data_IF_548317157349
#
_entry.id   IF_548317157349
#
_cell.length_a   1.000
_cell.length_b   1.000
_cell.length_c   1.000
_cell.angle_alpha   90.00
_cell.angle_beta   90.00
_cell.angle_gamma   90.00
#
_symmetry.space_group_name_H-M   'P 1'
#
loop_
_entity.id
_entity.type
_entity.pdbx_description
1 polymer ?
#
# COMPACT_ATOMS: atom_id res chain seq x y z
N UNK A 1 -36.84 4.88 -52.08
CA UNK A 1 -36.91 3.89 -53.60
C UNK A 1 -36.70 2.63 -53.25
N UNK A 2 -37.21 1.52 -53.89
CA UNK A 2 -36.90 0.39 -53.11
C UNK A 2 -36.31 -0.41 -55.16
N UNK A 3 -35.62 -1.60 -55.12
CA UNK A 3 -34.50 -2.39 -54.48
C UNK A 3 -33.48 -3.47 -55.41
N UNK A 4 -32.52 -3.21 -55.21
CA UNK A 4 -31.58 -4.88 -55.67
C UNK A 4 -30.78 -5.44 -54.83
N UNK A 5 -31.17 -6.29 -54.24
CA UNK A 5 -31.38 -7.99 -54.60
C UNK A 5 -30.13 -8.55 -55.04
N UNK A 6 -29.99 -9.63 -54.47
CA UNK A 6 -28.38 -10.56 -54.26
C UNK A 6 -28.01 -10.81 -55.79
N UNK A 7 -27.07 -11.54 -55.92
CA UNK A 7 -26.21 -12.19 -56.61
C UNK A 7 -25.08 -13.00 -56.16
N UNK A 8 -25.66 -14.20 -56.31
CA UNK A 8 -25.18 -15.40 -55.39
C UNK A 8 -23.68 -16.91 -56.23
N UNK A 9 -22.61 -16.69 -56.16
CA UNK A 9 -21.90 -17.76 -56.65
C UNK A 9 -20.61 -17.58 -56.22
N UNK A 10 -19.78 -18.83 -56.48
CA UNK A 10 -20.40 -20.22 -56.08
C UNK A 10 -19.50 -20.99 -55.47
N UNK A 11 -20.04 -22.29 -55.19
CA UNK A 11 -19.60 -23.35 -54.25
C UNK A 11 -17.67 -23.83 -54.53
N UNK A 12 -16.95 -23.58 -53.87
CA UNK A 12 -15.30 -23.94 -53.74
C UNK A 12 -15.49 -25.05 -53.09
N UNK A 13 -14.65 -25.81 -53.25
CA UNK A 13 -14.59 -27.35 -52.72
C UNK A 13 -13.92 -27.50 -50.95
N UNK A 14 -15.13 -28.27 -50.71
CA UNK A 14 -14.15 -27.94 -48.97
C UNK A 14 -13.19 -29.14 -49.07
N UNK A 15 -12.03 -28.94 -48.04
CA UNK A 15 -10.74 -29.84 -48.49
C UNK A 15 -10.86 -30.54 -46.86
N UNK A 16 -10.48 -31.81 -46.96
CA UNK A 16 -10.70 -32.05 -45.68
C UNK A 16 -9.32 -32.12 -44.79
N UNK A 17 -9.42 -30.87 -44.16
CA UNK A 17 -8.61 -30.78 -43.11
C UNK A 17 -9.30 -31.71 -42.02
N UNK A 18 -8.41 -32.61 -41.38
CA UNK A 18 -7.82 -34.01 -40.52
C UNK A 18 -8.26 -33.12 -39.26
N UNK A 19 -8.79 -33.45 -38.13
CA UNK A 19 -9.02 -33.21 -36.91
C UNK A 19 -7.74 -32.71 -35.79
N UNK A 20 -7.54 -31.33 -35.79
CA UNK A 20 -6.24 -30.60 -35.70
C UNK A 20 -6.96 -30.65 -33.95
N UNK A 21 -6.18 -31.54 -32.86
CA UNK A 21 -6.45 -31.92 -31.62
C UNK A 21 -6.75 -30.00 -30.99
N UNK A 22 -7.95 -30.07 -30.33
CA UNK A 22 -8.16 -28.99 -29.61
C UNK A 22 -6.85 -28.35 -28.64
N UNK A 23 -6.45 -27.42 -29.01
CA UNK A 23 -5.89 -27.16 -27.81
C UNK A 23 -6.67 -25.92 -26.93
N UNK A 24 -6.78 -26.47 -25.51
CA UNK A 24 -7.03 -25.93 -24.62
C UNK A 24 -6.68 -24.18 -24.15
N UNK A 25 -5.98 -23.42 -25.42
CA UNK A 25 -5.42 -22.34 -25.13
C UNK A 25 -6.44 -21.18 -26.05
N UNK A 26 -6.96 -22.17 -27.09
CA UNK A 26 -8.11 -21.20 -27.78
C UNK A 26 -9.50 -20.89 -27.07
N UNK A 27 -9.31 -21.91 -26.31
CA UNK A 27 -10.71 -21.66 -25.33
C UNK A 27 -10.62 -20.41 -23.77
N UNK A 28 -9.59 -19.63 -23.89
CA UNK A 28 -9.17 -18.55 -22.85
C UNK A 28 -9.60 -17.44 -23.40
N UNK A 29 -10.95 -16.51 -23.02
CA UNK A 29 -11.14 -15.42 -23.63
C UNK A 29 -9.78 -14.25 -23.60
N UNK A 30 -9.47 -13.83 -24.61
CA UNK A 30 -8.42 -13.04 -25.10
C UNK A 30 -8.81 -11.57 -24.53
N UNK A 31 -8.38 -11.02 -23.55
CA UNK A 31 -8.48 -10.10 -23.21
C UNK A 31 -7.07 -8.68 -23.74
N UNK A 32 -7.78 -7.80 -23.91
CA UNK A 32 -6.97 -6.48 -24.69
C UNK A 32 -6.06 -6.58 -23.76
N UNK A 33 -4.42 -6.04 -23.83
CA UNK A 33 -3.51 -5.44 -22.86
C UNK A 33 -4.55 -3.73 -22.42
N UNK A 34 -4.35 -3.65 -21.57
CA UNK A 34 -4.98 -2.34 -20.93
C UNK A 34 -3.54 -0.94 -21.22
N UNK A 35 -3.74 0.14 -22.39
CA UNK A 35 -2.87 1.21 -22.35
C UNK A 35 -2.50 1.62 -21.19
N UNK A 36 -1.11 1.74 -20.73
CA UNK A 36 -0.45 2.25 -19.95
C UNK A 36 -0.31 3.59 -19.59
N UNK A 37 0.04 3.99 -21.09
CA UNK A 37 0.52 4.97 -21.18
C UNK A 37 -0.62 6.69 -21.15
N UNK A 38 -1.48 6.22 -21.59
CA UNK A 38 -2.76 7.38 -21.73
C UNK A 38 -3.39 6.94 -20.37
N UNK A 39 -3.43 5.64 -19.58
CA UNK A 39 -3.72 6.06 -18.15
C UNK A 39 -2.40 6.47 -16.90
N UNK A 40 -1.04 6.68 -16.87
CA UNK A 40 -0.53 7.36 -16.10
C UNK A 40 -0.59 8.82 -17.14
N UNK A 41 -0.60 9.45 -18.11
CA UNK A 41 -1.01 10.88 -18.45
C UNK A 41 -2.69 11.34 -17.64
N UNK A 42 -3.37 10.63 -18.03
CA UNK A 42 -4.59 10.57 -17.45
C UNK A 42 -4.54 10.97 -15.49
N UNK A 43 -3.99 10.44 -15.35
CA UNK A 43 -3.32 10.10 -13.65
C UNK A 43 -2.89 11.16 -13.21
N UNK A 44 -2.03 11.53 -13.69
CA UNK A 44 -0.84 12.98 -13.97
C UNK A 44 -1.63 13.97 -14.15
N UNK A 45 -2.72 14.59 -15.02
CA UNK A 45 -3.45 15.76 -15.15
C UNK A 45 -4.54 15.93 -14.01
N UNK A 46 -4.92 14.77 -13.11
CA UNK A 46 -5.72 15.24 -12.34
C UNK A 46 -4.77 15.18 -10.84
N UNK A 47 -3.92 14.48 -10.89
CA UNK A 47 -3.15 14.90 -9.66
C UNK A 47 -2.60 15.83 -9.61
N UNK A 48 -1.97 16.61 -10.92
CA UNK A 48 -2.15 18.43 -11.46
C UNK A 48 -2.79 18.81 -11.06
N UNK A 49 -4.46 18.85 -11.17
CA UNK A 49 -5.17 19.38 -10.79
C UNK A 49 -6.17 19.52 -9.40
N UNK A 50 -5.80 18.75 -8.54
CA UNK A 50 -5.63 18.07 -7.24
C UNK A 50 -4.42 19.28 -6.48
N UNK A 51 -2.95 19.15 -7.02
CA UNK A 51 -1.61 19.80 -6.45
C UNK A 51 -2.33 21.49 -6.56
N UNK A 52 -2.78 22.07 -7.69
CA UNK A 52 -3.32 23.42 -8.38
C UNK A 52 -4.47 24.04 -7.04
N UNK A 53 -5.18 23.13 -6.81
CA UNK A 53 -6.57 23.55 -5.63
C UNK A 53 -5.90 23.31 -4.52
N UNK A 54 -4.76 22.55 -4.16
CA UNK A 54 -4.49 22.17 -2.60
C UNK A 54 -3.41 23.38 -2.31
N UNK A 55 -2.93 24.13 -3.24
CA UNK A 55 -2.45 25.13 -3.30
C UNK A 55 -3.10 26.54 -2.82
N UNK A 56 -4.59 26.27 -3.57
CA UNK A 56 -5.42 27.30 -3.58
C UNK A 56 -5.67 27.13 -2.34
N UNK A 57 -6.07 25.98 -1.57
CA UNK A 57 -6.70 26.05 -0.01
C UNK A 57 -5.54 26.18 0.90
N UNK A 58 -4.29 25.91 0.45
CA UNK A 58 -3.44 26.56 1.62
C UNK A 58 -3.34 28.27 1.64
N UNK A 59 -3.72 28.35 0.85
CA UNK A 59 -3.05 30.19 0.58
C UNK A 59 -4.56 30.60 1.18
N UNK A 60 -5.75 30.03 1.12
CA UNK A 60 -6.70 30.90 1.94
C UNK A 60 -6.70 29.87 3.31
N UNK A 61 -5.95 29.06 3.48
CA UNK A 61 -5.90 28.76 4.89
C UNK A 61 -4.81 29.59 5.67
N UNK A 62 -3.57 30.27 5.03
CA UNK A 62 -2.85 30.92 5.56
C UNK A 62 -3.46 32.28 5.84
N UNK A 63 -4.39 32.70 4.96
CA UNK A 63 -5.53 34.28 5.09
C UNK A 63 -6.37 33.84 6.58
N UNK A 64 -7.04 32.66 6.41
CA UNK A 64 -7.66 32.08 7.67
C UNK A 64 -6.68 32.91 9.31
N UNK A 65 -5.86 32.00 8.73
CA UNK A 65 -4.71 31.72 10.29
C UNK A 65 -4.46 33.89 10.59
N UNK A 66 -3.82 34.17 9.59
CA UNK A 66 -3.52 35.66 9.50
C UNK A 66 -4.47 36.46 10.12
N UNK A 67 -5.78 36.53 9.10
CA UNK A 67 -7.21 37.64 10.26
C UNK A 67 -7.46 36.52 11.37
N UNK A 68 -7.25 35.29 12.13
CA UNK A 68 -7.41 35.13 13.20
C UNK A 68 -5.86 35.52 14.32
N UNK A 69 -5.15 35.93 13.31
CA UNK A 69 -3.95 36.44 14.85
C UNK A 69 -4.25 37.49 15.63
N UNK A 70 -3.76 37.43 16.82
CA UNK A 70 -4.35 38.58 17.73
C UNK A 70 -5.48 38.69 18.15
N UNK A 71 -6.22 37.33 18.38
CA UNK A 71 -7.03 37.20 19.39
C UNK A 71 -7.13 37.37 20.65
N UNK A 72 -6.16 36.88 21.35
CA UNK A 72 -6.26 36.87 22.73
C UNK A 72 -5.46 38.27 23.10
N UNK A 73 -4.47 39.08 22.41
CA UNK A 73 -4.53 40.76 22.57
C UNK A 73 -5.40 41.97 22.35
N UNK A 74 -6.40 41.07 21.54
CA UNK A 74 -7.72 41.86 21.43
C UNK A 74 -8.95 41.75 22.27
N UNK A 75 -8.77 40.50 22.90
CA UNK A 75 -9.46 40.40 23.88
C UNK A 75 -9.09 41.44 25.16
N UNK A 76 -7.50 41.18 25.51
CA UNK A 76 -7.34 41.72 26.64
C UNK A 76 -7.28 43.64 26.49
N UNK A 77 -6.95 43.67 25.92
CA UNK A 77 -7.44 45.45 25.13
C UNK A 77 -8.59 45.79 25.60
N UNK A 78 -9.78 44.69 24.65
CA UNK A 78 -11.08 44.86 24.70
C UNK A 78 -11.66 44.85 26.52
N UNK A 79 -11.07 43.71 26.99
CA UNK A 79 -11.81 44.04 28.31
C UNK A 79 -11.01 45.42 29.24
N UNK A 80 -9.69 45.32 28.99
CA UNK A 80 -9.44 46.73 29.97
C UNK A 80 -9.72 47.82 29.56
N UNK A 81 -10.23 48.10 28.46
CA UNK A 81 -11.04 49.52 28.00
C UNK A 81 -12.36 49.46 28.40
N UNK A 82 -13.14 48.21 28.56
CA UNK A 82 -14.24 48.03 29.10
C UNK A 82 -14.56 48.31 30.37
N UNK A 83 -13.32 47.52 31.31
CA UNK A 83 -12.83 47.80 32.67
C UNK A 83 -12.89 49.30 33.19
N UNK A 84 -12.59 49.79 32.16
CA UNK A 84 -11.96 51.57 32.37
C UNK A 84 -13.39 51.86 32.08
N UNK A 85 -14.51 51.89 30.85
CA UNK A 85 -15.46 52.38 30.77
C UNK A 85 -16.46 52.47 31.30
N UNK A 86 -16.56 51.17 32.63
CA UNK A 86 -17.22 50.55 33.46
C UNK A 86 -17.03 51.00 34.84
N UNK A 87 -15.81 51.47 34.92
CA UNK A 87 -15.24 52.62 36.46
C UNK A 87 -15.48 54.01 35.60
N UNK A 88 -15.32 54.43 34.76
CA UNK A 88 -15.58 55.94 34.82
C UNK A 88 -17.07 55.75 34.84
N UNK A 89 -17.91 54.56 34.58
CA UNK A 89 -19.31 55.05 34.85
C UNK A 89 -19.78 54.91 36.24
N UNK A 90 -19.17 54.46 37.07
CA UNK A 90 -19.41 53.99 38.59
C UNK A 90 -19.25 55.48 39.20
N UNK A 91 -18.01 55.70 38.40
CA UNK A 91 -17.50 57.11 39.50
C UNK A 91 -18.13 58.58 38.91
N UNK A 92 -18.64 58.60 37.95
CA UNK A 92 -19.64 59.16 37.21
C UNK A 92 -21.06 59.30 37.95
N UNK A 93 -21.61 58.04 37.91
CA UNK A 93 -22.77 57.63 38.93
C UNK A 93 -22.99 58.28 40.53
N UNK A 94 -21.66 57.82 41.07
CA UNK A 94 -21.80 58.10 42.56
C UNK A 94 -21.53 59.57 42.41
N UNK A 95 -20.22 60.47 41.51
CA UNK A 95 -20.94 61.90 41.59
C UNK A 95 -22.10 62.55 41.31
N UNK A 96 -23.02 61.61 40.67
CA UNK A 96 -24.28 62.40 40.30
C UNK A 96 -25.02 61.76 41.06
N UNK A 97 -25.24 60.93 42.42
CA UNK A 97 -25.34 60.47 43.73
C UNK A 97 -25.10 61.97 44.88
N UNK A 98 -24.16 61.84 44.63
CA UNK A 98 -23.26 62.59 45.82
C UNK A 98 -24.08 64.62 45.31
N UNK A 99 -24.06 64.66 44.21
CA UNK A 99 -24.35 66.18 43.62
C UNK A 99 -26.12 66.26 43.64
N UNK A 100 -26.98 64.56 43.87
CA UNK A 100 -28.15 65.03 44.26
C UNK A 100 -28.32 65.14 45.94
N UNK A 101 -28.09 64.87 46.58
CA UNK A 101 -27.80 64.97 47.80
C UNK A 101 -27.50 66.13 48.33
N UNK A 102 -26.38 67.18 47.63
CA UNK A 102 -25.91 68.33 48.04
C UNK A 102 -27.05 69.13 47.76
N UNK A 103 -27.93 68.63 46.48
CA UNK A 103 -28.93 69.75 45.70
C UNK A 103 -29.85 69.76 46.44
N UNK A 104 -30.36 68.34 47.19
CA UNK A 104 -31.21 68.29 48.35
C UNK A 104 -30.97 69.35 49.89
N UNK A 105 -29.40 69.04 49.92
CA UNK A 105 -29.50 70.33 51.04
C UNK A 105 -29.11 71.27 50.87
N UNK A 106 -28.76 72.22 49.61
CA UNK A 106 -29.39 73.12 49.03
C UNK A 106 -30.53 73.66 48.85
N UNK A 107 -31.48 72.85 49.01
CA UNK A 107 -32.91 73.49 49.00
C UNK A 107 -33.32 72.78 50.43
N UNK A 108 -33.08 72.36 51.29
CA UNK A 108 -33.56 72.52 52.82
C UNK A 108 -32.77 73.56 53.26
N UNK A 109 -31.91 73.90 53.13
CA UNK A 109 -31.13 74.82 54.08
C UNK A 109 -32.12 76.14 53.57
N UNK A 110 -32.34 76.51 52.58
CA UNK A 110 -32.82 77.13 51.10
C UNK A 110 -34.22 77.85 52.34
N UNK A 111 -34.60 76.45 52.25
CA UNK A 111 -36.30 76.70 52.86
C UNK A 111 -36.13 76.81 54.70
N UNK A 112 -35.08 76.41 54.97
CA UNK A 112 -34.89 76.59 56.57
C UNK A 112 -34.77 78.14 56.63
N UNK A 113 -33.93 78.79 56.13
CA UNK A 113 -33.41 80.11 55.78
C UNK A 113 -34.53 80.90 55.62
N UNK A 114 -35.46 80.29 54.56
CA UNK A 114 -37.07 81.11 54.02
C UNK A 114 -37.86 80.86 55.58
N UNK A 115 -38.07 80.07 55.87
CA UNK A 115 -38.96 79.72 57.14
C UNK A 115 -38.27 80.95 58.45
N UNK A 116 -37.25 81.11 58.79
CA UNK A 116 -36.30 81.75 59.77
C UNK A 116 -36.37 83.10 59.49
N UNK A 117 -36.13 83.52 57.80
CA UNK A 117 -37.20 84.46 57.42
C UNK A 117 -38.33 85.24 57.77
N UNK A 118 -39.18 84.12 57.48
CA UNK A 118 -41.28 84.56 57.59
C UNK A 118 -40.78 84.43 59.51
N UNK A 119 -40.19 83.47 60.04
CA UNK A 119 -40.46 84.07 61.88
C UNK A 119 -40.11 85.31 62.29
N UNK A 120 -38.59 85.34 61.63
CA UNK A 120 -38.29 87.08 61.78
C UNK A 120 -39.04 88.26 61.46
N UNK A 121 -40.08 87.98 60.07
CA UNK A 121 -40.89 89.42 59.67
C UNK A 121 -42.28 88.62 60.29
N UNK A 122 -42.46 87.36 60.88
CA UNK A 122 -43.46 87.43 62.10
C UNK A 122 -43.44 88.29 63.66
N UNK A 123 -42.07 87.84 64.08
CA UNK A 123 -41.66 88.68 65.52
C UNK A 123 -41.22 90.06 65.11
N UNK A 124 -40.86 90.84 64.35
CA UNK A 124 -41.11 92.00 64.11
C UNK A 124 -42.09 92.92 63.97
N UNK A 125 -43.27 92.25 63.39
CA UNK A 125 -44.54 92.71 63.04
C UNK A 125 -45.38 92.70 65.18
N UNK A 126 -45.16 91.59 65.23
CA UNK A 126 -45.56 91.82 67.10
C UNK A 126 -44.50 92.38 67.49
N UNK A 127 -43.59 92.99 67.68
CA UNK A 127 -43.04 93.68 68.63
C UNK A 127 -43.26 95.26 68.60
N UNK A 128 -43.67 95.72 67.27
CA UNK A 128 -44.10 97.00 67.31
C UNK A 128 -43.06 98.23 66.96
N UNK A 129 -41.54 98.01 68.07
CA UNK A 129 -40.63 98.78 68.02
C UNK A 129 -39.04 97.79 67.67
N UNK A 130 -38.56 98.81 66.48
CA UNK A 130 -37.26 98.14 66.06
C UNK A 130 -36.28 98.51 67.27
N UNK A 131 -35.92 99.73 68.01
CA UNK A 131 -34.71 99.70 69.01
C UNK A 131 -35.21 99.67 70.35
N UNK A 132 -34.41 99.28 71.16
CA UNK A 132 -34.31 99.32 72.78
C UNK A 132 -34.26 101.10 73.04
N UNK A 133 -33.77 101.53 72.22
CA UNK A 133 -33.88 102.91 72.73
C UNK A 133 -35.27 103.67 72.23
N UNK A 134 -35.73 103.23 71.26
CA UNK A 134 -37.10 103.65 70.98
C UNK A 134 -38.40 103.05 71.94
N UNK A 135 -37.88 101.99 73.03
CA UNK A 135 -39.00 101.74 73.44
C UNK A 135 -38.72 102.58 75.16
N UNK A 136 -37.49 102.63 75.42
CA UNK A 136 -36.82 103.69 76.52
C UNK A 136 -37.54 104.77 76.59
N UNK A 137 -37.39 105.98 75.83
CA UNK A 137 -38.03 106.64 75.26
C UNK A 137 -39.41 106.66 75.18
N UNK A 138 -40.35 105.81 74.65
CA UNK A 138 -41.51 105.84 74.75
C UNK A 138 -41.79 105.57 76.60
N UNK A 139 -41.00 104.77 77.29
CA UNK A 139 -41.27 104.93 78.62
C UNK A 139 -41.08 106.01 79.36
N UNK A 140 -39.95 106.27 78.85
CA UNK A 140 -39.81 107.54 79.89
C UNK A 140 -40.61 108.73 79.12
N UNK A 141 -41.17 109.10 78.38
CA UNK A 141 -42.30 109.84 77.75
C UNK A 141 -43.96 109.61 78.51
N UNK A 142 -44.07 108.33 79.09
CA UNK A 142 -45.01 107.99 79.65
C UNK A 142 -45.21 108.20 81.21
N UNK A 143 -44.07 108.33 81.79
CA UNK A 143 -43.39 108.30 82.79
C UNK A 143 -43.83 109.62 83.42
N UNK A 144 -42.25 110.76 82.85
CA UNK A 144 -42.91 112.17 82.52
C UNK A 144 -44.66 112.72 82.61
N UNK A 145 -45.13 111.94 81.81
CA UNK A 145 -46.75 112.32 81.64
C UNK A 145 -47.57 112.19 82.83
N UNK A 146 -47.39 110.80 83.35
CA UNK A 146 -48.04 110.19 84.79
C UNK A 146 -47.45 111.57 85.93
N UNK A 147 -46.08 111.65 85.60
CA UNK A 147 -45.66 112.92 86.71
C UNK A 147 -46.13 114.30 86.48
N UNK A 148 -46.53 114.85 85.55
CA UNK A 148 -46.80 116.06 85.55
C UNK A 148 -48.46 116.72 84.56
N UNK A 149 -49.02 115.36 84.17
CA UNK A 149 -50.49 115.74 83.75
C UNK A 149 -51.86 115.25 84.53
N UNK A 150 -52.22 115.69 85.03
CA UNK A 150 -53.35 115.00 85.88
C UNK A 150 -54.56 114.19 85.38
N UNK A 151 -53.79 113.02 85.52
CA UNK A 151 -54.97 112.19 84.16
C UNK A 151 -56.25 110.94 85.14
N UNK A 152 -57.01 110.75 84.46
CA UNK A 152 -58.13 110.19 84.71
C UNK A 152 -57.56 108.37 85.42
N UNK A 153 -57.71 108.21 86.44
CA UNK A 153 -57.31 106.94 86.96
C UNK A 153 -57.80 105.41 85.88
N UNK A 154 -58.07 105.77 84.81
CA UNK A 154 -59.30 105.12 83.91
C UNK A 154 -57.51 104.96 82.91
N UNK A 155 -57.37 105.83 82.71
CA UNK A 155 -56.16 106.56 81.54
C UNK A 155 -54.85 106.02 82.49
N UNK A 156 -54.63 106.31 83.46
CA UNK A 156 -53.33 105.63 84.46
C UNK A 156 -52.92 104.49 84.18
N UNK A 157 -54.00 103.97 84.44
CA UNK A 157 -54.04 102.69 84.47
C UNK A 157 -53.90 101.88 83.03
N UNK A 158 -54.22 102.31 81.90
CA UNK A 158 -53.43 102.20 80.74
C UNK A 158 -52.38 102.30 80.63
N UNK A 159 -51.82 103.60 80.46
CA UNK A 159 -50.25 103.85 80.79
C UNK A 159 -49.39 102.86 81.72
N UNK A 160 -49.78 102.29 82.40
CA UNK A 160 -48.78 101.78 83.65
C UNK A 160 -48.93 100.18 82.87
N UNK A 161 -50.08 99.59 82.07
CA UNK A 161 -50.35 98.44 81.27
C UNK A 161 -49.13 98.57 80.06
N UNK A 162 -49.44 100.14 79.78
CA UNK A 162 -48.51 100.16 78.13
C UNK A 162 -46.79 100.44 78.47
N UNK A 163 -46.25 100.88 79.67
CA UNK A 163 -44.90 100.61 80.44
C UNK A 163 -44.34 98.87 80.86
N UNK A 164 -45.44 98.23 81.29
CA UNK A 164 -45.62 96.71 81.42
C UNK A 164 -44.72 95.99 80.41
N UNK A 165 -46.43 96.25 79.83
CA UNK A 165 -46.06 95.18 78.03
C UNK A 165 -44.55 95.93 77.32
N UNK A 166 -44.08 96.86 77.46
CA UNK A 166 -42.66 98.05 76.92
C UNK A 166 -42.15 97.01 77.53
N UNK A 167 -41.66 97.01 78.60
CA UNK A 167 -40.79 96.98 79.53
C UNK A 167 -40.37 95.03 79.13
N UNK A 168 -42.01 94.54 78.86
CA UNK A 168 -41.93 92.96 78.55
C UNK A 168 -41.30 92.39 76.80
N UNK A 169 -41.60 93.50 76.39
CA UNK A 169 -40.82 93.42 74.94
C UNK A 169 -39.63 93.49 74.54
N UNK A 170 -39.11 94.95 74.97
CA UNK A 170 -37.44 95.11 75.55
C UNK A 170 -36.65 94.03 75.11
N UNK A 171 -36.34 92.74 76.10
CA UNK A 171 -35.81 91.94 75.72
C UNK A 171 -35.72 90.85 74.54
N UNK A 172 -37.14 91.08 74.25
CA UNK A 172 -37.55 90.05 72.75
C UNK A 172 -37.02 91.10 71.41
N UNK A 173 -37.13 92.12 71.80
CA UNK A 173 -36.48 93.45 70.76
C UNK A 173 -34.39 92.72 70.32
N UNK A 174 -34.24 92.92 71.65
CA UNK A 174 -32.64 92.19 71.76
C UNK A 174 -32.25 90.68 71.56
N UNK A 175 -33.25 90.54 71.57
CA UNK A 175 -33.24 88.99 70.64
C UNK A 175 -33.64 88.69 68.95
N UNK A 176 -34.58 89.62 68.77
CA UNK A 176 -35.07 89.74 67.54
C UNK A 176 -33.76 90.59 66.56
N UNK A 177 -33.00 91.32 67.31
CA UNK A 177 -32.07 92.21 66.48
C UNK A 177 -30.59 91.57 66.47
N UNK A 178 -30.33 90.70 67.46
CA UNK A 178 -29.48 89.56 67.26
C UNK A 178 -29.23 88.40 66.02
N UNK A 179 -30.75 87.69 66.02
CA UNK A 179 -31.54 86.95 65.25
C UNK A 179 -31.36 87.67 63.57
N UNK A 180 -31.32 88.75 63.33
CA UNK A 180 -31.62 89.66 62.28
C UNK A 180 -29.95 89.76 61.72
N UNK A 181 -28.64 90.02 62.71
CA UNK A 181 -27.81 90.28 62.57
C UNK A 181 -27.31 88.91 61.93
N UNK A 182 -27.31 87.66 63.02
CA UNK A 182 -26.56 86.34 62.27
C UNK A 182 -27.67 86.23 61.09
N UNK A 183 -28.66 86.56 60.68
CA UNK A 183 -29.27 85.74 59.74
C UNK A 183 -28.97 87.31 58.23
N UNK A 184 -28.26 87.98 58.47
CA UNK A 184 -27.57 88.98 57.51
C UNK A 184 -26.19 88.67 56.89
N UNK A 185 -25.31 88.22 57.33
CA UNK A 185 -24.09 87.29 57.16
C UNK A 185 -24.58 86.53 56.51
N UNK A 186 -25.66 85.37 56.56
CA UNK A 186 -25.51 84.01 56.39
C UNK A 186 -26.37 83.66 55.23
N UNK A 187 -25.10 82.98 54.15
CA UNK A 187 -25.70 82.22 53.07
C UNK A 187 -25.51 80.63 53.56
N UNK A 188 -26.22 80.07 53.90
CA UNK A 188 -25.84 78.73 53.36
C UNK A 188 -25.58 77.65 52.97
N UNK A 189 -26.12 78.14 51.65
CA UNK A 189 -25.58 77.46 50.44
C UNK A 189 -24.25 78.07 49.79
N UNK A 190 -23.55 78.99 49.94
CA UNK A 190 -22.15 78.82 49.23
C UNK A 190 -21.23 77.65 49.63
N UNK A 191 -21.23 77.26 50.70
CA UNK A 191 -20.22 76.13 50.59
C UNK A 191 -20.62 75.11 50.11
N UNK A 192 -21.88 74.72 49.47
CA UNK A 192 -22.23 73.80 49.44
C UNK A 192 -22.33 73.89 47.50
N UNK A 193 -22.68 75.28 47.05
CA UNK A 193 -22.12 75.35 45.72
C UNK A 193 -20.85 75.61 45.56
N UNK A 194 -19.79 75.71 45.96
CA UNK A 194 -18.37 75.38 45.93
C UNK A 194 -18.52 73.72 46.19
N UNK A 195 -18.69 72.87 46.23
CA UNK A 195 -18.83 71.48 46.28
C UNK A 195 -19.71 71.51 45.29
N UNK A 196 -20.36 72.03 44.70
CA UNK A 196 -21.66 70.76 43.90
C UNK A 196 -20.70 71.62 42.51
N UNK A 197 -19.68 72.78 41.65
CA UNK A 197 -19.08 72.94 40.98
C UNK A 197 -18.10 72.00 40.86
N UNK A 198 -17.20 71.80 42.32
CA UNK A 198 -16.05 70.76 42.10
C UNK A 198 -16.93 69.23 41.54
N UNK A 199 -17.60 69.23 42.02
CA UNK A 199 -18.52 67.66 41.37
C UNK A 199 -18.83 67.99 39.88
N UNK A 200 -19.33 69.01 38.87
CA UNK A 200 -19.59 68.78 37.68
C UNK A 200 -18.34 69.18 37.24
N UNK A 201 -17.15 69.55 37.78
CA UNK A 201 -15.80 69.60 37.14
C UNK A 201 -15.12 68.00 36.83
N UNK A 202 -15.44 67.32 37.82
CA UNK A 202 -15.19 65.96 38.18
C UNK A 202 -15.65 65.23 37.48
N UNK A 203 -16.70 65.58 37.10
CA UNK A 203 -17.58 64.75 36.22
C UNK A 203 -17.86 64.90 35.08
N UNK A 204 -17.11 66.46 34.40
CA UNK A 204 -16.83 66.71 33.21
C UNK A 204 -15.36 65.89 32.47
N UNK A 205 -14.40 65.91 33.23
CA UNK A 205 -13.36 65.30 33.21
C UNK A 205 -13.54 63.57 33.21
N UNK A 206 -14.49 63.48 33.60
CA UNK A 206 -14.51 61.47 33.80
C UNK A 206 -15.46 61.07 32.45
N UNK A 207 -16.70 62.34 31.94
CA UNK A 207 -17.26 62.16 31.46
C UNK A 207 -16.42 61.98 29.89
N UNK A 208 -15.30 63.06 29.46
CA UNK A 208 -14.56 62.69 28.44
C UNK A 208 -13.48 62.04 28.36
N UNK A 209 -13.09 61.53 29.53
CA UNK A 209 -12.34 59.95 29.83
C UNK A 209 -13.61 58.84 29.28
N UNK A 210 -14.15 58.78 29.37
CA UNK A 210 -15.22 57.52 28.93
C UNK A 210 -15.60 57.89 28.03
N UNK A 211 -15.95 59.23 27.12
CA UNK A 211 -15.64 59.54 25.91
C UNK A 211 -14.99 58.72 24.68
N UNK A 212 -13.41 59.33 25.72
CA UNK A 212 -11.87 58.91 25.03
C UNK A 212 -11.90 57.16 24.92
N UNK A 213 -12.27 56.00 26.27
CA UNK A 213 -12.43 55.17 26.28
C UNK A 213 -13.27 54.56 24.83
N UNK A 214 -14.50 55.04 25.24
CA UNK A 214 -15.62 54.60 24.45
C UNK A 214 -15.00 54.50 22.98
N UNK A 215 -14.48 55.43 22.61
CA UNK A 215 -13.88 55.87 21.25
C UNK A 215 -13.20 54.81 20.69
N UNK A 216 -11.91 54.83 21.63
CA UNK A 216 -10.90 53.89 21.42
C UNK A 216 -11.43 52.12 21.42
N UNK A 217 -12.62 51.87 22.19
CA UNK A 217 -13.42 50.34 22.31
C UNK A 217 -14.12 50.22 21.18
N UNK A 218 -14.72 51.54 20.58
CA UNK A 218 -15.74 51.28 18.85
C UNK A 218 -14.65 51.21 18.22
N UNK A 219 -13.25 52.09 17.88
CA UNK A 219 -12.31 51.69 17.00
C UNK A 219 -11.36 50.42 17.01
N UNK A 220 -11.20 49.70 18.17
CA UNK A 220 -10.61 48.52 18.32
C UNK A 220 -11.65 47.41 18.06
N UNK A 221 -13.10 47.69 18.26
CA UNK A 221 -14.08 46.81 17.28
C UNK A 221 -14.15 46.75 16.10
N UNK A 222 -14.39 47.88 15.62
CA UNK A 222 -14.15 48.32 14.23
C UNK A 222 -12.82 48.00 13.29
N UNK A 223 -12.58 47.84 13.60
CA UNK A 223 -10.43 47.55 13.31
C UNK A 223 -11.03 45.91 13.61
N UNK A 224 -11.10 44.79 14.36
CA UNK A 224 -10.95 43.92 14.21
C UNK A 224 -12.66 43.19 13.68
N UNK A 225 -13.39 44.11 13.33
CA UNK A 225 -14.73 44.00 12.55
C UNK A 225 -14.00 43.83 10.63
N UNK A 226 -13.70 44.94 10.65
CA UNK A 226 -13.16 44.66 9.13
C UNK A 226 -11.85 43.61 8.91
N UNK A 227 -10.97 43.25 9.67
CA UNK A 227 -9.96 41.84 9.58
C UNK A 227 -10.77 40.85 9.97
N UNK A 228 -12.04 40.53 10.36
CA UNK A 228 -12.91 39.43 10.74
C UNK A 228 -14.24 39.20 9.86
N UNK A 229 -14.76 40.31 9.35
CA UNK A 229 -15.81 40.30 8.95
C UNK A 229 -16.00 38.66 7.25
N UNK A 230 -14.75 39.13 7.04
CA UNK A 230 -14.73 38.58 5.62
C UNK A 230 -14.34 36.98 5.98
N UNK A 231 -14.10 36.64 7.44
CA UNK A 231 -13.87 35.07 7.47
C UNK A 231 -14.67 34.53 7.22
N UNK A 232 -15.73 34.59 7.26
CA UNK A 232 -17.33 33.57 6.62
C UNK A 232 -16.98 33.22 5.23
N UNK A 233 -16.43 34.33 4.40
CA UNK A 233 -16.39 33.77 2.76
C UNK A 233 -15.22 33.02 2.81
N UNK A 234 -14.09 33.13 3.25
CA UNK A 234 -12.58 32.49 3.24
C UNK A 234 -13.32 30.78 3.93
N UNK A 235 -14.04 30.66 4.67
CA UNK A 235 -14.27 29.16 5.05
C UNK A 235 -15.10 28.99 4.11
N UNK A 236 -16.18 29.50 3.82
CA UNK A 236 -16.84 28.60 2.31
C UNK A 236 -16.17 28.50 1.12
N UNK A 237 -15.28 29.50 1.03
CA UNK A 237 -14.62 29.18 -0.25
C UNK A 237 -13.62 28.25 -0.74
N UNK A 238 -13.14 27.51 0.90
CA UNK A 238 -11.93 26.80 1.92
C UNK A 238 -12.97 25.80 1.37
N UNK A 239 -13.78 25.17 2.11
CA UNK A 239 -14.80 23.76 2.05
C UNK A 239 -15.58 23.70 0.52
N UNK A 240 -15.92 24.72 -0.28
CA UNK A 240 -16.23 24.78 -1.67
C UNK A 240 -14.64 23.68 -2.47
N UNK A 241 -13.52 24.32 -2.36
CA UNK A 241 -12.26 24.41 -3.10
C UNK A 241 -11.90 22.38 -2.11
N UNK A 242 -12.33 22.31 -0.98
CA UNK A 242 -12.68 20.79 -0.63
C UNK A 242 -12.91 19.90 -1.13
N UNK A 243 -14.38 20.24 -1.61
CA UNK A 243 -15.53 19.49 -2.39
C UNK A 243 -14.90 19.20 -3.75
N UNK A 244 -14.14 19.83 -4.64
CA UNK A 244 -13.47 20.16 -5.40
C UNK A 244 -12.54 19.06 -5.65
N UNK A 245 -11.93 19.36 -4.39
CA UNK A 245 -10.34 18.45 -4.36
C UNK A 245 -10.80 16.76 -4.25
N UNK A 246 -12.24 16.57 -2.83
CA UNK A 246 -12.63 15.13 -3.48
C UNK A 246 -12.91 14.67 -4.78
N UNK A 247 -13.77 15.22 -5.05
CA UNK A 247 -14.23 14.98 -6.18
C UNK A 247 -13.08 14.39 -7.16
N UNK A 248 -12.59 15.46 -7.53
CA UNK A 248 -10.95 15.30 -8.23
C UNK A 248 -10.38 13.64 -8.11
N UNK A 249 -10.11 13.44 -6.37
CA UNK A 249 -9.80 12.52 -5.86
C UNK A 249 -10.22 11.06 -6.02
N UNK A 250 -11.86 11.40 -5.84
CA UNK A 250 -12.56 10.12 -6.54
C UNK A 250 -12.92 9.53 -7.85
N UNK A 251 -12.46 10.61 -8.73
CA UNK A 251 -12.42 10.47 -10.37
C UNK A 251 -10.95 9.93 -10.38
N UNK A 252 -10.15 10.13 -10.09
CA UNK A 252 -8.50 9.23 -10.13
C UNK A 252 -8.55 8.18 -9.46
N UNK A 253 -9.22 7.58 -8.26
CA UNK A 253 -9.14 6.76 -7.61
C UNK A 253 -10.64 5.66 -8.82
N UNK A 254 -11.50 6.14 -9.21
CA UNK A 254 -12.12 5.37 -10.19
C UNK A 254 -10.96 4.73 -11.38
N UNK A 255 -10.78 6.00 -12.31
CA UNK A 255 -9.85 5.67 -12.99
C UNK A 255 -8.53 4.16 -13.06
N UNK A 256 -8.02 4.54 -11.81
CA UNK A 256 -7.18 3.87 -10.91
C UNK A 256 -7.56 2.70 -11.01
N UNK A 257 -8.97 1.94 -10.44
CA UNK A 257 -9.72 1.16 -10.32
C UNK A 257 -10.14 0.40 -11.29
N UNK A 258 -10.39 1.10 -12.36
CA UNK A 258 -10.86 0.70 -13.82
C UNK A 258 -9.54 -0.31 -14.24
N UNK A 259 -8.49 0.61 -14.02
CA UNK A 259 -6.96 0.10 -15.00
C UNK A 259 -7.07 -1.02 -14.12
N UNK A 260 -6.62 -1.20 -12.85
CA UNK A 260 -6.23 -2.45 -11.85
C UNK A 260 -7.20 -3.05 -12.31
N UNK A 261 -8.88 -3.34 -12.56
CA UNK A 261 -9.49 -4.55 -12.57
C UNK A 261 -8.97 -4.75 -14.33
N UNK A 262 -8.93 -4.16 -15.56
CA UNK A 262 -8.92 -4.61 -16.56
C UNK A 262 -7.18 -4.91 -16.48
N UNK A 263 -6.25 -4.82 -15.75
CA UNK A 263 -4.62 -4.91 -15.62
C UNK A 263 -5.51 -6.68 -15.10
N UNK A 264 -6.00 -6.92 -13.75
CA UNK A 264 -6.06 -7.79 -13.39
C UNK A 264 -6.77 -8.85 -13.95
N UNK A 265 -7.98 -8.74 -15.07
CA UNK A 265 -8.56 -9.40 -16.09
C UNK A 265 -7.32 -9.69 -16.99
N UNK A 266 -6.65 -9.02 -17.71
CA UNK A 266 -5.32 -9.49 -18.08
C UNK A 266 -4.42 -10.08 -18.32
N UNK A 267 -4.32 -10.55 -16.71
CA UNK A 267 -2.94 -11.05 -15.68
C UNK A 267 -3.18 -12.39 -15.76
N UNK A 268 -5.02 -12.66 -15.08
CA UNK A 268 -5.03 -13.57 -14.78
C UNK A 268 -5.68 -14.70 -16.42
N UNK A 269 -5.72 -13.86 -17.65
CA UNK A 269 -5.61 -14.51 -18.62
C UNK A 269 -4.51 -15.12 -19.29
N UNK A 270 -3.34 -13.74 -18.68
CA UNK A 270 -2.04 -14.50 -19.41
C UNK A 270 -1.64 -15.49 -18.43
N UNK A 271 -1.75 -15.83 -16.93
CA UNK A 271 -1.94 -16.82 -15.45
C UNK A 271 -2.49 -17.98 -16.74
N UNK A 272 -3.48 -18.11 -17.05
CA UNK A 272 -4.41 -19.35 -17.55
C UNK A 272 -3.90 -19.71 -18.55
N UNK A 273 -3.38 -19.04 -19.56
CA UNK A 273 -2.24 -19.69 -20.48
C UNK A 273 -1.41 -19.88 -20.36
N UNK A 274 -0.35 -19.33 -19.40
CA UNK A 274 0.64 -20.13 -18.89
C UNK A 274 0.48 -21.40 -18.36
N UNK A 275 -0.06 -21.52 -17.61
CA UNK A 275 -0.63 -22.83 -16.88
C UNK A 275 -0.38 -23.66 -17.50
N UNK A 276 -1.97 -23.21 -18.48
CA UNK A 276 -2.35 -24.49 -19.22
C UNK A 276 -0.52 -24.79 -20.20
N UNK A 277 -0.02 -24.03 -20.75
CA UNK A 277 1.23 -24.26 -21.48
C UNK A 277 2.03 -24.87 -20.31
N UNK A 278 2.24 -24.86 -19.10
CA UNK A 278 2.72 -25.46 -18.17
C UNK A 278 2.69 -26.65 -17.94
N UNK A 279 1.03 -27.43 -17.55
CA UNK A 279 0.73 -28.77 -17.31
C UNK A 279 0.80 -29.56 -18.30
N UNK A 280 0.72 -29.00 -19.62
CA UNK A 280 0.89 -29.73 -20.86
C UNK A 280 2.10 -30.18 -20.75
N UNK A 281 3.19 -29.31 -20.57
CA UNK A 281 4.67 -29.38 -20.92
C UNK A 281 5.03 -30.75 -19.81
N UNK A 282 4.16 -30.43 -18.85
CA UNK A 282 4.99 -31.80 -17.96
C UNK A 282 4.34 -32.91 -18.51
N UNK A 283 3.16 -32.66 -18.52
CA UNK A 283 2.47 -34.23 -19.34
C UNK A 283 3.36 -34.60 -20.25
N UNK A 284 3.57 -33.67 -21.08
CA UNK A 284 4.44 -34.05 -21.76
C UNK A 284 6.05 -34.79 -21.74
N UNK A 285 6.44 -34.26 -21.25
CA UNK A 285 7.52 -34.39 -20.06
C UNK A 285 7.54 -36.01 -19.54
N UNK A 286 6.20 -35.75 -18.92
CA UNK A 286 6.34 -36.94 -18.27
C UNK A 286 6.03 -38.12 -19.11
N UNK A 287 5.25 -38.21 -19.61
CA UNK A 287 5.27 -38.97 -21.13
C UNK A 287 6.39 -39.37 -21.69
N UNK A 288 6.95 -38.21 -21.57
CA UNK A 288 8.20 -38.96 -22.54
C UNK A 288 9.54 -39.55 -21.70
N UNK A 289 9.62 -39.04 -20.49
CA UNK A 289 10.11 -40.09 -19.30
C UNK A 289 9.48 -41.16 -19.39
N UNK A 290 8.35 -41.41 -18.73
CA UNK A 290 7.99 -42.80 -19.44
C UNK A 290 7.62 -43.94 -20.23
N UNK A 291 7.90 -43.13 -21.48
CA UNK A 291 8.35 -44.25 -22.85
C UNK A 291 10.06 -44.20 -22.49
N UNK A 292 11.39 -43.41 -22.09
CA UNK A 292 12.46 -43.44 -22.29
C UNK A 292 12.80 -44.35 -21.14
N UNK A 293 12.06 -44.13 -20.15
CA UNK A 293 12.10 -45.72 -19.00
C UNK A 293 12.09 -46.72 -19.50
N UNK A 294 10.49 -47.03 -19.75
CA UNK A 294 10.30 -48.26 -20.75
C UNK A 294 11.25 -48.87 -21.79
N UNK A 295 11.65 -47.90 -22.54
CA UNK A 295 12.91 -48.23 -23.61
C UNK A 295 13.74 -48.54 -23.20
N UNK A 296 14.56 -47.93 -22.08
CA UNK A 296 15.92 -48.27 -21.09
C UNK A 296 15.54 -49.59 -19.85
N UNK A 297 14.51 -49.93 -20.17
CA UNK A 297 14.03 -51.33 -19.40
C UNK A 297 14.05 -52.52 -20.28
N UNK A 298 13.34 -52.28 -21.48
CA UNK A 298 13.75 -52.61 -22.66
C UNK A 298 14.93 -53.44 -22.83
N UNK A 299 15.71 -51.97 -23.47
CA UNK A 299 17.04 -52.08 -24.07
C UNK A 299 18.65 -53.11 -22.72
N UNK A 300 17.58 -52.79 -21.64
CA UNK A 300 18.57 -53.60 -20.71
C UNK A 300 18.38 -54.92 -20.49
N UNK A 301 16.99 -55.45 -20.75
CA UNK A 301 16.68 -56.80 -20.98
C UNK A 301 17.22 -56.96 -21.98
N UNK A 302 17.26 -56.71 -23.25
CA UNK A 302 17.81 -57.22 -24.40
C UNK A 302 19.35 -57.51 -24.71
N UNK A 303 19.95 -56.08 -23.79
CA UNK A 303 21.34 -56.54 -23.60
C UNK A 303 21.82 -57.66 -22.72
N UNK A 304 20.96 -58.21 -22.27
CA UNK A 304 20.89 -59.55 -21.35
C UNK A 304 20.64 -60.91 -22.45
N UNK A 305 19.95 -60.24 -23.55
CA UNK A 305 20.06 -61.69 -24.75
C UNK A 305 21.56 -62.12 -25.71
N UNK A 306 22.69 -61.19 -25.12
CA UNK A 306 23.68 -61.63 -25.71
C UNK A 306 24.57 -62.74 -24.91
N UNK A 307 24.33 -63.74 -25.53
CA UNK A 307 24.69 -64.81 -25.01
C UNK A 307 26.44 -64.78 -24.87
N UNK A 308 26.77 -64.69 -24.02
CA UNK A 308 28.49 -64.99 -23.68
C UNK A 308 29.15 -65.97 -23.89
N UNK A 309 30.46 -66.24 -24.46
CA UNK A 309 31.17 -67.76 -24.98
C UNK A 309 30.34 -67.95 -26.41
N UNK A 310 29.48 -67.29 -26.70
CA UNK A 310 28.73 -67.98 -28.46
C UNK A 310 30.16 -67.59 -29.53
N UNK A 311 31.29 -66.89 -29.53
CA UNK A 311 32.40 -66.36 -29.99
C UNK A 311 33.16 -67.89 -29.61
N UNK A 312 33.30 -68.46 -28.47
CA UNK A 312 34.25 -69.32 -28.38
C UNK A 312 33.49 -71.08 -28.71
N UNK A 313 32.48 -70.80 -28.40
CA UNK A 313 31.01 -72.33 -28.87
C UNK A 313 31.10 -72.15 -30.32
N UNK A 314 30.89 -71.50 -31.00
CA UNK A 314 30.94 -71.36 -32.34
C UNK A 314 32.48 -71.52 -32.94
N UNK A 315 33.20 -71.57 -32.37
CA UNK A 315 34.84 -71.63 -32.77
C UNK A 315 34.64 -73.09 -32.51
N UNK A 316 34.66 -73.90 -31.24
CA UNK A 316 34.34 -75.61 -30.59
C UNK A 316 33.80 -76.18 -31.82
N UNK A 317 32.66 -75.28 -31.95
CA UNK A 317 31.88 -76.03 -33.17
C UNK A 317 32.41 -76.02 -34.25
N UNK A 318 32.98 -75.44 -34.97
CA UNK A 318 33.78 -75.81 -36.51
C UNK A 318 35.40 -76.40 -35.96
N UNK A 319 35.94 -76.13 -35.03
CA UNK A 319 36.99 -77.05 -34.53
C UNK A 319 36.58 -78.47 -34.72
N UNK A 320 35.38 -79.20 -33.55
CA UNK A 320 35.01 -80.31 -33.74
C UNK A 320 34.40 -80.61 -35.47
N UNK A 321 33.88 -79.99 -36.18
CA UNK A 321 33.07 -80.03 -37.59
C UNK A 321 34.30 -80.35 -38.15
N UNK A 322 35.80 -79.71 -38.33
CA UNK A 322 36.78 -79.88 -38.86
C UNK A 322 37.42 -81.44 -38.66
N UNK A 323 37.46 -81.54 -37.22
CA UNK A 323 38.03 -83.08 -36.72
C UNK A 323 37.04 -84.21 -37.20
N UNK A 324 36.26 -83.88 -37.62
CA UNK A 324 34.67 -84.49 -37.89
C UNK A 324 35.13 -84.45 -39.19
N UNK A 325 34.82 -84.31 -39.81
CA UNK A 325 35.69 -84.02 -41.82
C UNK A 325 37.04 -84.62 -41.93
N UNK A 326 37.98 -84.79 -40.71
CA UNK A 326 38.61 -85.41 -41.43
C UNK A 326 39.06 -87.51 -41.11
N UNK A 327 37.87 -87.67 -40.60
CA UNK A 327 37.81 -89.23 -39.85
C UNK A 327 37.56 -89.68 -41.31
N UNK A 328 38.54 -90.84 -41.70
CA UNK A 328 38.17 -91.74 -43.32
C UNK A 328 36.84 -92.11 -43.66
N UNK A 329 36.46 -91.41 -44.33
CA UNK A 329 34.87 -91.56 -45.07
C UNK A 329 35.12 -93.24 -45.81
N UNK A 330 34.88 -94.12 -44.52
CA UNK A 330 34.85 -95.90 -45.19
C UNK A 330 33.92 -95.72 -46.68
N UNK A 331 34.29 -95.97 -47.70
CA UNK A 331 33.34 -96.20 -48.92
C UNK A 331 32.59 -97.75 -49.03
N UNK A 332 31.54 -97.20 -48.72
CA UNK A 332 30.53 -98.44 -48.74
C UNK A 332 29.37 -97.53 -49.50
N UNK A 333 29.21 -97.74 -50.64
CA UNK A 333 27.65 -97.65 -50.81
C UNK A 333 27.62 -96.11 -51.70
N UNK A 334 27.27 -95.61 -52.67
CA UNK A 334 26.14 -94.39 -53.47
C UNK A 334 26.34 -93.23 -53.07
N UNK A 335 27.36 -92.67 -54.59
CA UNK A 335 26.69 -91.49 -54.84
C UNK A 335 25.68 -91.28 -55.11
N UNK A 336 24.28 -90.73 -54.74
CA UNK A 336 23.09 -90.64 -55.16
C UNK A 336 22.46 -89.06 -54.82
N UNK A 337 23.31 -88.80 -56.11
CA UNK A 337 22.50 -87.14 -56.04
C UNK A 337 21.57 -86.49 -55.85
N UNK A 338 20.47 -86.32 -55.06
CA UNK A 338 19.47 -86.00 -54.61
C UNK A 338 19.62 -84.56 -55.22
N UNK A 339 18.83 -84.07 -55.92
CA UNK A 339 18.62 -82.79 -56.29
C UNK A 339 17.61 -82.27 -55.18
N UNK A 340 18.42 -81.39 -54.16
CA UNK A 340 17.34 -80.81 -53.66
C UNK A 340 16.81 -79.48 -54.08
N UNK A 341 15.11 -79.78 -54.26
CA UNK A 341 14.35 -78.78 -54.75
C UNK A 341 14.56 -77.91 -53.85
N UNK A 342 14.27 -76.49 -53.91
CA UNK A 342 14.07 -75.58 -52.93
C UNK A 342 12.63 -75.10 -53.22
N UNK A 343 11.97 -75.55 -51.68
CA UNK A 343 10.69 -75.02 -52.13
C UNK A 343 11.15 -73.53 -51.30
N UNK A 344 9.82 -72.77 -51.73
CA UNK A 344 10.30 -71.15 -51.52
C UNK A 344 9.26 -71.17 -50.38
N UNK A 345 9.68 -70.41 -49.19
CA UNK A 345 8.70 -70.21 -48.32
C UNK A 345 8.01 -68.99 -48.22
N UNK A 346 6.57 -68.33 -48.46
CA UNK A 346 6.18 -67.11 -48.64
C UNK A 346 6.34 -65.52 -47.97
N UNK A 347 5.90 -64.48 -48.78
CA UNK A 347 5.93 -63.39 -48.35
C UNK A 347 7.35 -62.98 -48.39
N UNK A 348 7.77 -61.14 -48.83
CA UNK A 348 7.97 -59.74 -48.56
C UNK A 348 9.72 -60.00 -48.20
N UNK A 349 10.46 -60.99 -48.70
CA UNK A 349 12.23 -60.87 -48.50
C UNK A 349 12.16 -61.27 -49.78
N UNK A 350 13.62 -59.69 -50.16
CA UNK A 350 14.14 -59.86 -51.64
C UNK A 350 15.37 -61.16 -51.14
N UNK A 351 15.42 -61.88 -51.89
CA UNK A 351 15.97 -62.86 -51.85
C UNK A 351 17.19 -62.24 -53.30
N UNK A 352 18.17 -62.01 -52.59
CA UNK A 352 19.36 -61.31 -53.20
C UNK A 352 20.07 -62.07 -54.29
N UNK A 353 19.85 -62.28 -55.81
CA UNK A 353 20.51 -63.32 -56.49
C UNK A 353 21.89 -63.14 -56.42
N UNK A 354 22.17 -64.30 -57.49
CA UNK A 354 23.69 -65.18 -57.27
C UNK A 354 24.43 -63.96 -58.47
N UNK A 355 25.59 -63.68 -58.23
CA UNK A 355 26.79 -62.77 -58.54
C UNK A 355 26.66 -62.63 -60.10
N UNK A 356 26.20 -64.00 -61.18
CA UNK A 356 25.89 -64.09 -62.60
C UNK A 356 24.87 -63.19 -63.12
N UNK A 357 23.82 -62.56 -62.52
CA UNK A 357 22.96 -62.18 -62.59
C UNK A 357 22.59 -61.15 -62.10
N UNK A 358 23.44 -60.16 -62.11
CA UNK A 358 23.81 -59.14 -61.83
C UNK A 358 23.93 -57.87 -62.97
N UNK A 359 24.19 -57.90 -63.92
CA UNK A 359 25.06 -57.52 -64.93
C UNK A 359 25.05 -55.77 -65.20
N UNK A 360 23.76 -55.32 -64.75
CA UNK A 360 23.08 -54.05 -65.69
C UNK A 360 23.42 -52.59 -64.99
N UNK A 361 24.51 -52.36 -64.12
CA UNK A 361 25.44 -51.41 -63.39
C UNK A 361 26.93 -51.49 -63.43
N UNK A 362 27.10 -51.45 -64.46
CA UNK A 362 28.69 -51.50 -64.77
C UNK A 362 29.58 -50.25 -65.31
N UNK A 363 29.18 -48.97 -64.25
CA UNK A 363 29.80 -47.95 -64.65
C UNK A 363 31.08 -48.04 -64.70
N UNK A 364 32.14 -48.61 -65.46
CA UNK A 364 33.82 -48.45 -65.26
C UNK A 364 34.26 -49.41 -66.29
N UNK A 365 34.64 -48.95 -67.59
CA UNK A 365 35.01 -50.15 -68.77
C UNK A 365 36.92 -50.37 -67.84
N UNK A 366 36.94 -52.18 -67.82
CA UNK A 366 38.14 -52.51 -67.87
C UNK A 366 38.60 -52.88 -68.92
N UNK A 367 40.30 -52.49 -69.50
CA UNK A 367 41.17 -52.45 -70.58
C UNK A 367 41.87 -53.79 -70.64
N UNK A 368 41.28 -55.05 -71.22
CA UNK A 368 42.66 -55.78 -72.03
C UNK A 368 43.80 -56.35 -71.34
N UNK A 369 43.76 -57.27 -70.97
CA UNK A 369 44.41 -59.07 -71.16
C UNK A 369 46.30 -58.86 -71.53
N UNK A 370 46.95 -59.81 -71.01
CA UNK A 370 46.89 -61.41 -70.94
C UNK A 370 47.57 -61.82 -71.59
N UNK A 371 48.65 -62.40 -70.53
CA UNK A 371 49.44 -63.92 -70.96
C UNK A 371 49.37 -64.93 -69.70
N UNK A 372 49.34 -66.08 -70.29
CA UNK A 372 50.13 -67.67 -68.89
C UNK A 372 51.39 -67.38 -70.03
N UNK A 373 51.73 -68.61 -68.86
CA UNK A 373 52.73 -69.53 -69.48
C UNK A 373 52.64 -71.03 -68.17
N UNK A 374 53.17 -72.18 -68.42
CA UNK A 374 52.15 -73.37 -67.97
C UNK A 374 53.80 -74.53 -68.03
N UNK A 375 53.77 -74.92 -66.86
CA UNK A 375 54.33 -76.03 -66.42
C UNK A 375 53.74 -76.58 -64.85
N UNK A 376 53.33 -77.67 -64.21
CA UNK A 376 53.25 -78.67 -64.78
C UNK A 376 54.09 -79.68 -64.33
N UNK A 377 54.28 -80.50 -63.15
CA UNK A 377 53.71 -81.89 -62.23
C UNK A 377 55.11 -82.99 -62.74
N UNK A 378 55.25 -83.95 -62.09
CA UNK A 378 54.63 -84.97 -61.79
C UNK A 378 55.35 -85.64 -60.49
N UNK A 379 54.52 -85.91 -59.37
CA UNK A 379 54.90 -87.36 -58.62
C UNK A 379 56.31 -87.76 -57.95
N UNK A 380 56.48 -88.49 -56.70
CA UNK A 380 55.70 -89.01 -55.84
C UNK A 380 55.97 -88.53 -54.60
N UNK A 381 55.66 -89.24 -53.11
CA UNK A 381 55.58 -90.43 -52.97
C UNK A 381 54.46 -90.78 -51.48
N UNK A 382 54.36 -92.12 -50.88
CA UNK A 382 53.26 -91.99 -49.84
C UNK A 382 53.76 -91.64 -48.34
N UNK A 383 52.88 -91.06 -47.28
CA UNK A 383 52.16 -91.29 -46.38
C UNK A 383 50.92 -90.68 -45.81
N UNK A 384 50.27 -91.15 -45.18
CA UNK A 384 49.27 -90.27 -44.58
C UNK A 384 50.00 -89.27 -43.37
N UNK A 385 50.06 -88.30 -43.38
CA UNK A 385 50.18 -87.03 -42.89
C UNK A 385 49.24 -86.02 -43.41
N UNK A 386 48.00 -85.45 -42.07
CA UNK A 386 47.08 -84.61 -42.30
C UNK A 386 47.80 -83.05 -42.76
N UNK A 387 47.14 -82.93 -43.96
CA UNK A 387 47.36 -81.51 -44.09
C UNK A 387 46.66 -80.20 -43.97
N UNK A 388 47.03 -79.83 -42.60
CA UNK A 388 46.06 -78.89 -41.45
C UNK A 388 47.01 -77.23 -42.75
N UNK A 389 46.19 -76.83 -42.80
CA UNK A 389 46.05 -75.46 -42.98
C UNK A 389 46.74 -74.72 -42.15
N UNK A 390 47.88 -73.22 -42.11
CA UNK A 390 47.97 -72.25 -41.00
C UNK A 390 46.81 -71.46 -40.17
N UNK A 391 46.15 -71.26 -40.75
CA UNK A 391 44.80 -70.93 -40.45
C UNK A 391 44.26 -71.70 -39.21
N UNK A 392 43.59 -72.96 -39.76
CA UNK A 392 43.52 -74.23 -38.97
C UNK A 392 44.40 -74.53 -37.40
N UNK A 393 45.72 -74.38 -37.75
CA UNK A 393 46.73 -74.20 -36.37
C UNK A 393 46.63 -73.22 -35.58
N UNK A 394 46.13 -72.02 -36.18
CA UNK A 394 45.77 -70.78 -35.34
C UNK A 394 44.25 -70.82 -34.90
N UNK A 395 43.62 -71.72 -35.19
CA UNK A 395 42.22 -72.08 -34.33
C UNK A 395 42.56 -73.19 -33.01
N UNK A 396 43.46 -74.36 -33.60
CA UNK A 396 43.78 -74.81 -32.43
C UNK A 396 44.58 -74.73 -31.50
N UNK A 397 45.42 -73.70 -31.63
CA UNK A 397 46.28 -72.54 -30.84
C UNK A 397 45.43 -71.77 -30.30
N UNK A 398 43.98 -71.15 -30.38
CA UNK A 398 43.64 -70.65 -29.76
C UNK A 398 42.50 -71.40 -28.81
N UNK A 399 42.32 -72.56 -28.73
CA UNK A 399 41.73 -72.90 -27.68
C UNK A 399 43.03 -74.43 -27.32
N UNK A 400 44.45 -73.86 -27.23
CA UNK A 400 44.68 -74.80 -26.58
C UNK A 400 45.21 -76.05 -26.94
N UNK A 401 44.63 -76.72 -27.68
CA UNK A 401 45.04 -78.85 -28.10
C UNK A 401 45.79 -78.21 -28.78
N UNK A 402 46.65 -79.28 -29.36
CA UNK A 402 47.74 -79.68 -30.09
C UNK A 402 46.71 -80.25 -31.21
N UNK A 403 46.85 -79.74 -32.23
CA UNK A 403 46.50 -80.15 -33.99
C UNK A 403 46.71 -81.43 -33.98
N UNK A 404 46.01 -82.57 -34.27
CA UNK A 404 45.66 -84.02 -34.63
C UNK A 404 47.03 -83.89 -36.24
N UNK A 405 48.29 -84.52 -35.97
CA UNK A 405 48.62 -84.48 -37.09
C UNK A 405 48.70 -85.34 -38.17
N UNK A 406 48.50 -87.10 -37.24
CA UNK A 406 48.21 -88.24 -37.58
C UNK A 406 46.29 -88.81 -37.69
N UNK A 407 46.49 -89.38 -38.33
CA UNK A 407 44.44 -89.81 -38.52
C UNK A 407 44.50 -90.69 -37.46
N UNK A 408 45.18 -91.11 -36.43
CA UNK A 408 45.06 -91.97 -35.07
C UNK A 408 44.96 -90.89 -34.07
N UNK A 409 45.36 -89.78 -34.18
CA UNK A 409 45.06 -88.73 -33.17
C UNK A 409 43.76 -87.83 -32.87
N UNK A 410 42.96 -88.00 -34.11
CA UNK A 410 41.80 -87.65 -33.95
C UNK A 410 40.62 -88.16 -33.07
N UNK A 411 40.61 -89.20 -32.78
CA UNK A 411 39.37 -89.63 -31.39
C UNK A 411 40.11 -88.48 -30.29
N UNK A 412 41.64 -88.81 -30.00
CA UNK A 412 41.89 -88.11 -28.68
C UNK A 412 41.35 -86.61 -28.60
N UNK A 413 42.40 -85.82 -29.62
CA UNK A 413 41.56 -84.60 -29.69
C UNK A 413 40.57 -84.17 -30.35
N UNK A 414 39.45 -85.32 -30.58
CA UNK A 414 37.61 -84.85 -30.44
C UNK A 414 37.37 -84.88 -29.16
N UNK A 415 38.09 -85.76 -27.87
CA UNK A 415 37.53 -86.27 -26.67
C UNK A 415 37.65 -84.74 -26.28
N UNK A 416 39.14 -84.63 -26.54
CA UNK A 416 39.29 -83.09 -25.46
C UNK A 416 38.89 -81.77 -26.24
N UNK A 417 38.17 -81.52 -27.49
CA UNK A 417 37.22 -80.33 -27.86
C UNK A 417 36.26 -80.59 -27.31
N UNK A 418 35.21 -82.13 -27.35
CA UNK A 418 33.90 -81.79 -27.04
C UNK A 418 34.03 -82.10 -25.44
N UNK A 419 35.26 -82.43 -24.84
CA UNK A 419 35.08 -82.04 -23.31
C UNK A 419 34.97 -80.55 -22.59
N UNK A 420 35.90 -79.38 -23.03
CA UNK A 420 36.07 -78.13 -23.69
C UNK A 420 34.47 -77.63 -24.03
N UNK A 421 33.78 -77.98 -24.80
CA UNK A 421 32.43 -77.53 -25.77
C UNK A 421 31.71 -78.30 -24.26
N UNK A 422 31.61 -79.31 -23.83
CA UNK A 422 30.55 -78.99 -22.45
C UNK A 422 30.75 -78.29 -21.48
N UNK A 423 32.21 -77.84 -20.95
CA UNK A 423 32.38 -77.09 -19.99
C UNK A 423 31.98 -75.64 -20.79
N UNK A 424 31.91 -75.30 -21.62
CA UNK A 424 31.53 -73.84 -22.15
C UNK A 424 29.86 -73.87 -22.13
N UNK A 425 29.01 -75.15 -22.63
CA UNK A 425 27.62 -75.19 -22.64
C UNK A 425 27.23 -75.16 -20.97
N UNK A 426 27.92 -75.76 -20.11
CA UNK A 426 27.18 -75.75 -18.55
C UNK A 426 27.70 -74.47 -17.91
N UNK A 427 28.19 -73.68 -18.62
CA UNK A 427 28.40 -71.94 -18.37
C UNK A 427 27.34 -71.22 -19.00
N UNK A 428 27.29 -71.76 -20.16
CA UNK A 428 25.80 -71.04 -20.55
C UNK A 428 24.91 -71.57 -19.73
N UNK A 429 24.65 -72.49 -19.98
CA UNK A 429 23.10 -73.23 -19.07
C UNK A 429 23.01 -72.14 -17.83
N UNK A 430 24.22 -72.03 -16.97
CA UNK A 430 24.42 -71.10 -15.88
C UNK A 430 24.34 -69.58 -16.26
N UNK A 431 24.72 -69.41 -17.10
CA UNK A 431 24.31 -68.32 -17.54
C UNK A 431 22.93 -67.75 -17.75
N UNK A 432 22.15 -68.96 -18.83
CA UNK A 432 20.93 -68.74 -19.23
C UNK A 432 20.06 -68.51 -17.85
N UNK A 433 19.98 -69.37 -16.51
CA UNK A 433 19.44 -69.48 -15.27
C UNK A 433 19.34 -68.36 -15.13
N UNK A 434 20.75 -67.51 -14.89
CA UNK A 434 20.98 -66.14 -14.14
C UNK A 434 20.34 -65.19 -14.89
N UNK A 435 20.26 -65.49 -16.36
CA UNK A 435 19.87 -64.38 -17.68
C UNK A 435 18.40 -64.15 -16.77
N UNK A 436 17.60 -65.03 -16.69
CA UNK A 436 16.35 -65.28 -16.76
C UNK A 436 15.35 -64.98 -15.34
N UNK A 437 16.82 -65.22 -14.34
CA UNK A 437 16.04 -64.48 -12.92
C UNK A 437 16.16 -63.06 -13.06
N UNK A 438 17.45 -62.06 -13.98
CA UNK A 438 18.12 -60.82 -13.91
C UNK A 438 16.89 -60.10 -14.62
N UNK A 439 16.42 -60.64 -15.50
CA UNK A 439 15.54 -60.13 -16.65
C UNK A 439 14.82 -59.94 -15.97
N UNK A 440 14.10 -61.11 -15.18
CA UNK A 440 12.56 -61.08 -14.39
C UNK A 440 12.88 -59.93 -13.30
N UNK A 441 14.16 -59.51 -12.87
CA UNK A 441 14.17 -58.13 -12.14
C UNK A 441 14.04 -57.03 -12.39
N UNK A 442 14.26 -57.01 -13.43
CA UNK A 442 14.17 -56.06 -14.31
C UNK A 442 13.33 -55.44 -14.56
N UNK A 443 12.32 -56.36 -14.86
CA UNK A 443 10.66 -56.44 -15.85
C UNK A 443 9.75 -56.28 -14.67
N UNK A 444 10.37 -56.90 -13.82
CA UNK A 444 9.26 -56.52 -12.30
C UNK A 444 10.02 -55.42 -11.76
N UNK A 445 10.93 -54.64 -11.96
CA UNK A 445 10.90 -52.84 -11.86
C UNK A 445 12.24 -52.94 -10.52
N UNK A 446 12.65 -54.03 -9.71
CA UNK A 446 13.84 -53.67 -9.10
C UNK A 446 15.28 -54.34 -9.26
N UNK A 447 15.92 -54.51 -10.11
CA UNK A 447 17.18 -54.62 -10.58
C UNK A 447 17.76 -53.73 -11.47
N UNK A 448 18.67 -52.85 -11.48
CA UNK A 448 19.17 -52.30 -12.30
C UNK A 448 21.05 -52.56 -12.65
N UNK A 449 21.57 -53.02 -13.84
CA UNK A 449 22.70 -54.08 -14.11
C UNK A 449 23.76 -53.22 -14.07
N UNK A 450 23.11 -51.85 -14.08
CA UNK A 450 24.74 -50.75 -14.23
C UNK A 450 25.18 -50.73 -12.92
N UNK A 451 24.34 -50.15 -11.70
CA UNK A 451 24.51 -50.17 -10.80
C UNK A 451 25.42 -50.58 -9.74
N UNK A 452 26.08 -52.26 -10.06
CA UNK A 452 26.83 -52.98 -9.77
C UNK A 452 28.05 -52.37 -10.19
N UNK A 453 28.47 -52.56 -11.46
CA UNK A 453 29.44 -51.71 -12.21
C UNK A 453 30.02 -50.04 -11.51
N UNK A 454 29.31 -49.11 -11.33
CA UNK A 454 30.06 -48.16 -10.55
C UNK A 454 30.21 -48.35 -8.75
N UNK A 455 29.63 -49.24 -8.46
CA UNK A 455 29.84 -50.04 -7.02
C UNK A 455 30.92 -50.97 -7.10
N UNK A 456 31.54 -51.12 -7.70
CA UNK A 456 32.89 -51.82 -7.75
C UNK A 456 34.27 -50.97 -7.98
N UNK A 457 34.20 -49.29 -8.49
CA UNK A 457 35.03 -48.80 -8.79
C UNK A 457 35.08 -47.75 -7.82
N UNK A 458 34.88 -47.81 -6.81
CA UNK A 458 34.82 -46.67 -5.33
C UNK A 458 35.31 -47.23 -4.57
N UNK A 459 35.37 -48.52 -4.19
CA UNK A 459 36.02 -49.12 -2.89
C UNK A 459 37.80 -49.45 -2.66
N UNK A 460 38.10 -48.54 -3.17
CA UNK A 460 39.85 -48.43 -3.89
C UNK A 460 40.37 -47.96 -2.78
N UNK A 461 40.14 -46.83 -1.82
CA UNK A 461 41.25 -46.20 -1.29
C UNK A 461 40.68 -46.39 0.49
N UNK A 462 41.52 -46.94 1.24
CA UNK A 462 41.35 -46.48 2.30
C UNK A 462 42.11 -45.67 3.03
N UNK A 463 42.04 -44.70 4.20
CA UNK A 463 41.82 -43.63 4.96
C UNK A 463 43.67 -43.42 5.62
N UNK A 464 43.42 -42.42 6.59
CA UNK A 464 44.73 -41.79 7.50
C UNK A 464 45.47 -41.14 6.18
N UNK A 465 46.44 -40.08 7.03
CA UNK A 465 46.46 -39.11 8.57
C UNK A 465 46.40 -37.85 8.36
N UNK A 466 45.54 -37.47 9.50
CA UNK A 466 45.47 -36.13 9.62
C UNK A 466 45.57 -35.98 11.15
N UNK A 467 46.60 -35.30 12.17
CA UNK A 467 46.55 -35.41 13.47
C UNK A 467 45.95 -33.91 14.01
N UNK A 468 44.98 -33.72 14.88
CA UNK A 468 44.83 -33.02 16.47
C UNK A 468 46.32 -32.68 16.53
#
# INVERSE_FOLDING_TARGET
>A
MAPKVAAAAPKAKAEVKKPRKENPEDEIPKVPQPDREVHDETVREITNAIEALQVQVRAISNEIQGKSSGKDEFLTKKNELRFHLDECSKKIDALQEQKSGILGQVGDRVAENKEMKAQLNKMKKSLGYTSEDAIDERIASIEYRMWTESITLKEEKKLLAEIADLKRNKPKVSEYNKKEEEMKGFDPSLSLKDQLTKINEQMGLLKEEKKGYSAAFGQLISERQNVTGDMKGLFDQRDELNQEIQAKIAERQELKDEFRQSMNKYNDYTNAVRRSRQDRAMEEKRARQAEWEKDQRMRKADKLDTQPHLAETTLLEQTIAFCKGLLPKDKAGVEEKVTKAVTAPDSSMTVLMKKEDREEEFYFAPTKKKTQNKSNKVKKTDTKAIKHNVETFQLFEKLKIDAPITTDDLPATLEALEAQMAGYNEKIIAWEEQRDELKRKILEGGFDPDAQQEGETVSGVEPETVTE
#
